data_IF_139635346294
#
_entry.id   IF_139635346294
#
_cell.length_a   1.000
_cell.length_b   1.000
_cell.length_c   1.000
_cell.angle_alpha   90.00
_cell.angle_beta   90.00
_cell.angle_gamma   90.00
#
_symmetry.space_group_name_H-M   'P 1'
#
loop_
_entity.id
_entity.type
_entity.pdbx_description
1 polymer ?
#
# COMPACT_ATOMS: atom_id res chain seq x y z
N UNK A 1 -10.93 8.97 31.53
CA UNK A 1 -10.99 10.27 30.38
C UNK A 1 -11.13 8.43 28.83
N UNK A 2 -12.30 8.75 28.35
CA UNK A 2 -12.10 8.35 26.88
C UNK A 2 -11.37 8.63 26.33
N UNK A 3 -10.32 7.79 25.43
CA UNK A 3 -9.09 8.45 24.72
C UNK A 3 -10.08 8.49 23.24
N UNK A 4 -9.53 9.51 22.88
CA UNK A 4 -9.87 9.89 21.85
C UNK A 4 -9.68 9.35 20.46
N UNK A 5 -10.24 8.35 19.49
CA UNK A 5 -9.89 7.31 18.68
C UNK A 5 -10.64 7.82 17.60
N UNK A 6 -10.07 8.12 16.69
CA UNK A 6 -9.89 8.19 15.43
C UNK A 6 -10.99 7.42 15.22
N UNK A 7 -11.71 8.45 14.05
CA UNK A 7 -13.23 7.56 13.11
C UNK A 7 -12.72 7.14 11.85
N UNK A 8 -13.50 5.88 11.66
CA UNK A 8 -13.56 5.48 10.51
C UNK A 8 -14.23 6.34 9.38
N UNK A 9 -13.99 7.34 8.24
CA UNK A 9 -14.52 8.20 7.07
C UNK A 9 -16.04 6.90 6.77
N UNK A 10 -17.14 7.52 6.31
CA UNK A 10 -17.94 6.93 5.70
C UNK A 10 -17.21 6.87 4.30
N UNK A 11 -16.74 7.85 3.06
CA UNK A 11 -16.15 8.23 2.05
C UNK A 11 -14.89 8.74 2.38
N UNK A 12 -13.54 8.54 1.44
CA UNK A 12 -13.03 8.77 0.64
C UNK A 12 -12.39 9.48 -0.74
N UNK A 13 -12.08 10.52 -0.65
CA UNK A 13 -11.94 10.89 -1.98
C UNK A 13 -10.10 10.90 -2.62
N UNK A 14 -10.24 10.52 -3.38
CA UNK A 14 -8.85 9.64 -4.09
C UNK A 14 -8.77 10.34 -5.40
N UNK A 15 -7.33 11.08 -5.60
CA UNK A 15 -6.82 11.58 -6.24
C UNK A 15 -6.50 10.22 -7.39
N UNK A 16 -6.67 10.44 -8.57
CA UNK A 16 -6.59 9.57 -9.93
C UNK A 16 -4.76 9.58 -10.71
N UNK A 17 -4.24 9.84 -9.79
CA UNK A 17 -2.64 10.36 -9.99
C UNK A 17 -1.54 10.71 -9.03
N UNK A 18 -0.43 10.94 -9.69
CA UNK A 18 0.52 11.46 -8.42
C UNK A 18 -0.06 13.00 -8.46
N UNK A 19 0.43 13.58 -6.82
CA UNK A 19 -0.25 14.81 -6.31
C UNK A 19 -0.84 16.00 -7.19
N UNK A 20 0.56 16.29 -8.09
CA UNK A 20 0.34 17.46 -8.56
C UNK A 20 0.12 17.29 -10.29
N UNK A 21 -0.58 15.99 -10.37
CA UNK A 21 -0.82 15.75 -11.58
C UNK A 21 -2.23 16.34 -12.03
N UNK A 22 -2.74 16.24 -13.28
CA UNK A 22 -3.97 16.73 -13.94
C UNK A 22 -4.50 15.63 -13.99
N UNK A 23 -5.24 14.99 -12.64
CA UNK A 23 -5.96 14.11 -12.62
C UNK A 23 -7.75 14.19 -11.94
N UNK A 24 -8.14 13.41 -12.31
CA UNK A 24 -9.75 13.37 -11.75
C UNK A 24 -9.33 13.09 -10.22
N UNK A 25 -10.61 13.73 -9.22
CA UNK A 25 -10.71 13.42 -8.17
C UNK A 25 -11.68 12.24 -8.10
N UNK A 26 -12.16 11.14 -7.47
CA UNK A 26 -13.65 10.24 -7.14
C UNK A 26 -13.53 10.15 -5.46
N UNK A 27 -15.00 10.37 -5.41
CA UNK A 27 -15.15 10.68 -4.32
C UNK A 27 -15.79 8.90 -3.61
N UNK A 28 -15.58 7.94 -3.09
CA UNK A 28 -15.89 6.49 -2.73
C UNK A 28 -16.03 5.73 -1.42
N UNK A 29 -17.43 5.09 -1.56
CA UNK A 29 -17.12 4.85 0.57
C UNK A 29 -16.00 4.10 0.81
N UNK A 30 -15.36 4.65 1.82
CA UNK A 30 -14.23 4.15 2.43
C UNK A 30 -13.74 2.58 2.64
N UNK A 31 -14.53 2.35 2.50
CA UNK A 31 -14.88 0.23 2.93
C UNK A 31 -14.40 -0.43 1.58
N UNK A 32 -15.26 0.32 0.53
CA UNK A 32 -15.21 0.20 -1.08
C UNK A 32 -13.20 0.91 -1.88
N UNK A 33 -13.22 2.09 -1.29
CA UNK A 33 -11.77 2.09 -1.09
C UNK A 33 -10.92 0.98 -0.35
N UNK A 34 -11.21 0.66 0.97
CA UNK A 34 -9.67 -0.48 1.06
C UNK A 34 -10.48 -1.89 -0.11
N UNK A 35 -11.47 -2.00 -0.06
CA UNK A 35 -11.60 -3.40 -1.00
C UNK A 35 -10.81 -3.38 -2.28
N UNK A 36 -10.86 -2.18 -3.21
CA UNK A 36 -10.51 -1.75 -4.01
C UNK A 36 -8.45 -2.10 -4.13
N UNK A 37 -8.51 -1.37 -3.39
CA UNK A 37 -6.72 -1.29 -2.57
C UNK A 37 -6.31 -2.77 -2.56
N UNK A 38 -7.08 -3.50 -1.83
CA UNK A 38 -6.32 -4.39 -1.54
C UNK A 38 -6.28 -5.27 -2.43
N UNK A 39 -7.64 -5.80 -2.76
CA UNK A 39 -7.54 -6.34 -4.26
C UNK A 39 -6.22 -6.48 -5.25
N UNK A 40 -6.04 -4.80 -5.19
CA UNK A 40 -4.87 -4.38 -6.00
C UNK A 40 -3.47 -4.63 -5.49
N UNK A 41 -3.21 -4.58 -4.46
CA UNK A 41 -2.11 -4.89 -3.83
C UNK A 41 -1.52 -6.04 -3.21
N UNK A 42 -2.77 -6.88 -2.95
CA UNK A 42 -1.97 -8.69 -2.52
C UNK A 42 -2.99 -9.77 -3.51
N UNK A 43 -1.94 -10.55 -3.51
CA UNK A 43 -2.98 -12.04 -4.05
C UNK A 43 -4.17 -12.97 -3.05
N UNK A 44 -5.55 -13.22 -3.76
CA UNK A 44 -6.22 -13.48 -2.95
C UNK A 44 -6.05 -15.16 -2.52
N UNK A 45 -5.19 -15.68 -3.71
CA UNK A 45 -4.44 -16.83 -3.13
C UNK A 45 -4.12 -16.89 -2.20
N UNK A 46 -3.50 -15.89 -1.28
CA UNK A 46 -2.60 -15.99 0.01
C UNK A 46 -3.23 -16.26 1.28
N UNK A 47 -2.58 -16.68 2.28
CA UNK A 47 -3.11 -17.46 3.49
C UNK A 47 -3.67 -16.25 4.42
N UNK A 48 -4.88 -16.51 4.91
CA UNK A 48 -6.14 -15.62 5.41
C UNK A 48 -5.18 -14.59 6.50
N UNK A 49 -4.05 -15.06 7.29
CA UNK A 49 -3.41 -14.39 8.17
C UNK A 49 -2.57 -12.95 7.33
N UNK A 50 -2.10 -13.63 6.07
CA UNK A 50 -0.97 -12.78 5.38
C UNK A 50 -2.14 -11.44 4.55
N UNK A 51 -3.58 -11.96 4.63
CA UNK A 51 -4.43 -11.29 3.58
C UNK A 51 -4.85 -9.94 4.70
N UNK A 52 -5.01 -10.80 5.91
CA UNK A 52 -5.69 -9.69 6.87
C UNK A 52 -4.45 -9.01 7.80
N UNK A 53 -3.17 -9.08 7.57
CA UNK A 53 -2.27 -8.38 7.87
C UNK A 53 -2.18 -6.84 6.90
N UNK A 54 -2.07 -7.40 5.78
CA UNK A 54 -2.00 -6.55 4.52
C UNK A 54 -3.24 -5.50 4.87
N UNK A 55 -4.35 -6.07 4.79
CA UNK A 55 -5.32 -5.40 4.26
C UNK A 55 -5.35 -4.25 5.72
N UNK A 56 -5.59 -4.62 7.36
CA UNK A 56 -4.74 -4.32 8.40
C UNK A 56 -3.96 -2.79 8.51
N UNK A 57 -2.80 -2.70 7.23
CA UNK A 57 -1.40 -2.29 7.05
C UNK A 57 -2.27 -1.01 6.29
N UNK A 58 -3.05 -1.38 5.46
CA UNK A 58 -4.04 -0.60 4.54
C UNK A 58 -4.65 0.44 5.06
N UNK A 59 -5.59 -0.33 5.81
CA UNK A 59 -6.88 0.32 6.80
C UNK A 59 -6.57 1.51 7.23
N UNK A 60 -5.34 1.30 7.98
CA UNK A 60 -4.37 2.06 8.88
C UNK A 60 -3.51 3.06 8.18
N UNK A 61 -2.58 2.88 7.13
CA UNK A 61 -2.51 3.71 6.26
C UNK A 61 -3.31 5.15 5.72
N UNK A 62 -4.15 4.52 4.98
CA UNK A 62 -5.17 5.29 4.62
C UNK A 62 -6.09 6.28 5.85
N UNK A 63 -6.39 5.46 6.57
CA UNK A 63 -7.07 6.09 7.87
C UNK A 63 -6.10 7.38 8.49
N UNK A 64 -4.63 7.04 8.26
CA UNK A 64 -3.60 7.91 8.24
C UNK A 64 -3.82 9.66 7.79
N UNK A 65 -3.85 8.96 6.36
CA UNK A 65 -3.76 9.92 5.59
C UNK A 65 -4.80 10.99 5.91
N UNK A 66 -6.42 10.22 6.26
CA UNK A 66 -7.30 11.23 6.54
C UNK A 66 -7.37 11.60 7.66
N UNK A 67 -6.58 10.88 9.15
CA UNK A 67 -6.90 11.58 10.35
C UNK A 67 -5.98 13.12 10.28
N UNK A 68 -4.45 12.90 9.56
CA UNK A 68 -3.48 13.54 9.58
C UNK A 68 -3.99 14.80 8.68
N UNK A 69 -4.90 14.69 7.74
CA UNK A 69 -5.36 15.63 6.92
C UNK A 69 -4.20 15.85 5.68
N UNK A 70 -3.17 14.45 5.34
CA UNK A 70 -1.77 14.49 4.53
C UNK A 70 -2.03 15.43 3.78
N UNK A 71 -2.92 15.20 2.45
CA UNK A 71 -3.05 16.48 1.36
C UNK A 71 -4.12 17.67 1.18
N UNK A 72 -4.87 17.42 2.63
CA UNK A 72 -6.34 18.57 2.74
C UNK A 72 -5.34 20.10 3.33
N UNK A 73 -4.18 19.65 4.58
CA UNK A 73 -3.54 20.65 5.15
C UNK A 73 -2.71 21.08 4.33
N UNK A 74 -2.35 20.41 2.62
CA UNK A 74 -1.44 21.24 1.93
C UNK A 74 -2.31 22.18 1.12
N UNK A 75 -3.96 22.51 1.05
CA UNK A 75 -4.78 22.91 -0.18
C UNK A 75 -4.98 21.84 -1.49
N UNK A 76 -4.85 20.46 -0.90
CA UNK A 76 -5.52 19.67 -2.19
C UNK A 76 -6.23 19.38 -1.91
N UNK A 77 -7.64 19.50 -2.38
CA UNK A 77 -8.96 19.02 -2.65
C UNK A 77 -9.61 17.44 -1.94
N UNK A 78 -8.51 16.43 -1.85
CA UNK A 78 -8.33 14.96 -2.05
C UNK A 78 -8.15 14.47 -1.00
N UNK A 79 -8.19 13.31 -0.40
CA UNK A 79 -7.18 12.35 1.09
C UNK A 79 -6.50 12.11 0.48
N UNK A 80 -6.30 11.34 -0.52
CA UNK A 80 -4.97 9.84 -0.80
C UNK A 80 -5.08 10.35 -2.28
N UNK A 81 -3.68 9.57 -3.03
CA UNK A 81 -3.87 9.37 -4.60
C UNK A 81 -3.72 7.56 -4.50
N UNK A 82 -4.43 7.74 -5.74
CA UNK A 82 -3.55 5.90 -6.90
C UNK A 82 -2.07 5.81 -6.64
N UNK A 83 -1.76 6.96 -6.63
CA UNK A 83 -0.05 6.78 -7.14
C UNK A 83 0.97 5.98 -6.17
N UNK A 84 1.22 4.33 -6.30
CA UNK A 84 1.93 3.58 -5.50
C UNK A 84 3.19 4.26 -4.84
N UNK A 85 3.60 5.28 -5.62
CA UNK A 85 4.88 6.12 -5.36
C UNK A 85 4.35 7.08 -4.02
N UNK A 86 3.40 7.51 -3.47
CA UNK A 86 2.98 8.73 -2.72
C UNK A 86 2.10 7.72 -2.02
N UNK A 87 1.26 6.88 -2.04
CA UNK A 87 0.51 6.11 -1.53
C UNK A 87 -0.12 4.96 -1.26
N UNK A 88 -1.21 4.49 -2.19
CA UNK A 88 -1.46 2.96 -2.14
C UNK A 88 -2.12 2.64 -3.78
N UNK A 89 -2.30 1.29 -4.54
CA UNK A 89 -2.69 1.38 -5.75
C UNK A 89 -4.28 1.14 -5.95
N UNK A 90 -4.72 2.36 -5.76
CA UNK A 90 -6.01 2.12 -6.39
C UNK A 90 -6.80 2.26 -7.78
N UNK A 91 -7.23 1.25 -8.24
CA UNK A 91 -7.54 1.18 -9.16
C UNK A 91 -9.39 1.46 -9.78
N UNK A 92 -9.70 2.74 -10.55
CA UNK A 92 -10.91 2.32 -10.63
C UNK A 92 -11.48 1.82 -11.36
N UNK A 93 -13.08 1.24 -11.25
CA UNK A 93 -13.68 0.50 -11.85
C UNK A 93 -13.04 -1.43 -11.68
N UNK A 94 -12.03 -1.54 -10.94
CA UNK A 94 -11.83 -2.76 -10.80
C UNK A 94 -12.83 -3.78 -9.93
N UNK A 95 -12.67 -5.30 -10.64
CA UNK A 95 -13.13 -6.37 -9.56
C UNK A 95 -12.90 -6.61 -8.38
N UNK A 96 -13.60 -6.81 -7.72
CA UNK A 96 -13.09 -7.00 -5.92
C UNK A 96 -13.12 -8.52 -5.95
N UNK A 97 -11.63 -9.08 -5.62
CA UNK A 97 -11.54 -10.59 -4.96
C UNK A 97 -13.33 -10.85 -3.35
N UNK A 98 -13.93 -11.89 -3.89
CA UNK A 98 -14.84 -12.13 -2.82
C UNK A 98 -14.19 -12.30 -1.04
N UNK A 99 -13.21 -13.57 -1.33
CA UNK A 99 -12.21 -13.59 0.20
C UNK A 99 -11.59 -11.91 0.62
N UNK A 100 -11.16 -11.09 -0.02
CA UNK A 100 -10.66 -9.76 0.39
C UNK A 100 -11.74 -9.38 0.61
N UNK A 101 -12.89 -8.99 -0.09
CA UNK A 101 -14.20 -8.13 0.87
C UNK A 101 -14.56 -8.38 2.06
N UNK A 102 -14.76 -9.88 2.15
CA UNK A 102 -14.85 -10.69 3.48
C UNK A 102 -14.17 -10.14 4.01
N UNK A 103 -12.99 -10.31 4.43
CA UNK A 103 -11.86 -9.73 5.00
C UNK A 103 -11.95 -8.40 5.27
N UNK A 104 -12.24 -7.90 4.77
CA UNK A 104 -12.50 -6.02 4.39
C UNK A 104 -13.52 -5.70 5.30
N UNK A 105 -14.78 -6.21 5.21
CA UNK A 105 -16.37 -6.17 6.16
C UNK A 105 -15.83 -6.80 7.31
N UNK A 106 -14.78 -7.57 8.00
CA UNK A 106 -14.79 -8.03 9.18
C UNK A 106 -13.97 -7.17 10.24
N UNK A 107 -12.77 -6.17 8.91
CA UNK A 107 -12.08 -5.67 9.71
C UNK A 107 -12.06 -4.41 9.53
N UNK A 108 -12.76 -3.48 8.97
CA UNK A 108 -12.75 -2.22 8.07
C UNK A 108 -12.70 -1.05 9.37
N UNK A 109 -13.15 -1.51 10.48
CA UNK A 109 -13.34 -0.64 11.69
C UNK A 109 -11.78 -0.61 12.51
N UNK A 110 -11.19 -1.46 12.51
CA UNK A 110 -9.72 -1.94 12.60
C UNK A 110 -9.04 -1.07 12.12
N UNK A 111 -8.17 -0.51 13.33
CA UNK A 111 -6.42 0.03 12.37
C UNK A 111 -5.52 -0.52 13.84
N UNK A 112 -4.44 -0.11 13.02
CA UNK A 112 -3.24 -0.48 13.69
C UNK A 112 -3.11 1.38 14.60
N UNK A 113 -2.31 0.85 15.96
CA UNK A 113 -1.78 2.56 16.30
C UNK A 113 -0.52 1.81 17.31
N UNK A 114 0.63 2.72 17.27
CA UNK A 114 1.67 2.46 18.34
C UNK A 114 0.86 2.82 20.06
N UNK A 115 1.31 2.60 20.62
CA UNK A 115 0.98 1.97 22.09
C UNK A 115 1.44 3.34 22.79
N UNK A 116 -0.02 4.14 23.68
CA UNK A 116 0.69 5.51 24.06
C UNK A 116 0.02 6.79 22.91
N UNK A 117 -0.16 6.14 21.44
CA UNK A 117 -0.53 7.55 20.64
C UNK A 117 -1.71 6.93 20.31
N UNK A 118 -2.34 8.51 19.35
CA UNK A 118 -3.79 8.43 19.21
C UNK A 118 -3.73 8.34 17.77
N UNK A 119 -3.08 8.17 17.04
CA UNK A 119 -3.06 8.13 15.21
C UNK A 119 -3.69 7.46 14.82
N UNK A 120 -3.38 6.70 13.97
CA UNK A 120 -3.45 5.66 12.88
C UNK A 120 -2.06 5.29 12.76
N UNK A 121 -0.81 4.05 12.66
CA UNK A 121 -0.11 4.27 12.43
C UNK A 121 -0.36 4.08 10.73
N UNK A 122 0.95 5.07 10.53
CA UNK A 122 1.12 5.41 8.72
C UNK A 122 1.95 4.17 8.92
N UNK A 123 1.15 2.74 8.27
CA UNK A 123 1.75 1.74 7.84
C UNK A 123 1.76 1.69 6.91
N UNK A 124 3.15 1.86 6.44
CA UNK A 124 4.21 1.79 5.00
C UNK A 124 4.10 -0.09 4.68
N UNK A 125 3.73 0.10 3.61
CA UNK A 125 4.13 -1.56 3.18
C UNK A 125 4.90 -1.20 1.72
N UNK A 126 5.44 -2.54 0.86
CA UNK A 126 5.59 -2.50 -0.18
C UNK A 126 5.69 -4.27 -0.40
N UNK A 127 6.12 -4.12 -1.91
CA UNK A 127 6.49 -5.66 -2.30
C UNK A 127 7.05 -6.37 -1.77
N UNK A 128 7.93 -6.18 -1.34
CA UNK A 128 8.91 -6.92 -0.93
C UNK A 128 10.04 -7.30 -1.42
N UNK A 129 9.76 -7.65 -2.71
CA UNK A 129 10.52 -8.70 -3.18
C UNK A 129 11.49 -7.55 -4.81
N UNK A 130 10.34 -6.68 -5.29
CA UNK A 130 10.32 -5.84 -6.04
C UNK A 130 11.11 -4.60 -5.69
N UNK A 131 10.79 -4.46 -4.50
CA UNK A 131 10.57 -3.27 -4.05
C UNK A 131 10.98 -3.33 -2.77
N UNK A 132 11.72 -2.53 -1.44
CA UNK A 132 11.92 -2.73 -0.58
C UNK A 132 11.46 -1.35 0.00
N UNK A 133 11.38 -1.67 1.41
CA UNK A 133 11.14 -0.03 2.57
C UNK A 133 11.25 -0.94 3.84
N UNK A 134 11.03 0.35 4.71
CA UNK A 134 11.29 0.31 6.16
C UNK A 134 9.49 0.04 6.50
N UNK A 135 8.90 -1.19 6.17
CA UNK A 135 7.62 -1.58 6.80
C UNK A 135 7.31 -2.87 6.21
N UNK A 136 5.80 -2.94 6.19
CA UNK A 136 5.56 -4.43 5.97
C UNK A 136 5.91 -5.24 4.57
N UNK A 137 6.59 -5.84 3.86
CA UNK A 137 6.90 -6.87 3.12
C UNK A 137 5.41 -7.83 2.52
N UNK A 138 4.57 -7.37 1.70
CA UNK A 138 3.73 -7.83 1.17
C UNK A 138 3.99 -9.40 1.39
N UNK A 139 5.01 -9.88 0.09
CA UNK A 139 5.32 -11.22 0.13
C UNK A 139 6.09 -11.74 1.30
N UNK A 140 6.99 -11.04 2.16
CA UNK A 140 7.31 -11.90 3.74
C UNK A 140 6.02 -11.86 4.43
N UNK A 141 5.02 -10.91 4.01
CA UNK A 141 3.53 -11.06 5.21
C UNK A 141 3.63 -12.89 4.84
N UNK A 142 3.40 -12.95 3.60
CA UNK A 142 3.10 -14.55 3.18
C UNK A 142 3.68 -15.65 3.17
N UNK A 143 5.36 -15.64 3.83
CA UNK A 143 6.10 -16.42 3.55
C UNK A 143 5.67 -16.46 5.67
N UNK A 144 5.63 -15.65 6.34
CA UNK A 144 5.43 -15.82 7.66
C UNK A 144 4.43 -16.42 8.22
N UNK A 145 3.14 -16.11 7.22
CA UNK A 145 1.86 -16.78 7.31
C UNK A 145 2.05 -18.53 6.86
N UNK A 146 2.58 -18.68 6.26
CA UNK A 146 2.90 -20.19 5.72
C UNK A 146 4.01 -20.64 6.74
N UNK A 147 4.01 -20.20 7.49
CA UNK A 147 4.82 -20.74 8.93
C UNK A 147 3.93 -20.65 10.14
N UNK A 148 3.17 -20.67 10.01
CA UNK A 148 1.89 -20.54 11.26
C UNK A 148 1.72 -18.89 12.06
N UNK A 149 2.39 -18.16 11.16
CA UNK A 149 1.88 -16.94 12.28
C UNK A 149 0.38 -16.27 11.96
N UNK A 150 -0.19 -15.86 13.12
CA UNK A 150 -1.38 -14.86 12.63
C UNK A 150 -1.30 -13.48 12.40
N UNK A 151 -1.60 -12.86 11.95
CA UNK A 151 -1.76 -11.21 11.46
C UNK A 151 -1.36 -10.11 12.15
N UNK A 152 -1.38 -10.52 13.76
CA UNK A 152 -1.06 -9.82 14.56
C UNK A 152 0.71 -9.74 15.42
N UNK A 153 0.89 -10.79 14.74
CA UNK A 153 2.55 -11.64 14.92
C UNK A 153 3.23 -11.55 13.81
N UNK A 154 2.63 -11.12 12.49
CA UNK A 154 3.19 -10.37 11.39
C UNK A 154 3.42 -9.33 11.32
N UNK A 155 2.32 -8.45 11.54
CA UNK A 155 2.78 -6.90 11.82
C UNK A 155 3.30 -6.60 12.66
N UNK A 156 3.58 -7.15 14.15
CA UNK A 156 4.45 -6.93 15.00
C UNK A 156 6.06 -7.47 14.72
N UNK A 157 6.12 -8.15 13.41
CA UNK A 157 7.58 -8.33 12.86
C UNK A 157 8.35 -6.88 12.21
N UNK A 158 7.10 -6.49 11.32
CA UNK A 158 7.55 -5.38 10.80
C UNK A 158 7.15 -3.54 11.35
N UNK A 159 6.11 -3.63 12.52
CA UNK A 159 6.06 -2.07 12.87
C UNK A 159 6.44 -2.41 13.91
N UNK A 160 7.21 -3.22 15.06
CA UNK A 160 7.51 -3.37 16.21
C UNK A 160 6.49 -3.98 17.56
N UNK A 161 7.02 -4.37 18.20
CA UNK A 161 6.05 -4.77 19.63
C UNK A 161 5.35 -4.02 20.28
N UNK A 162 5.93 -2.52 19.72
CA UNK A 162 4.62 -1.42 20.78
C UNK A 162 3.69 -1.10 20.19
N UNK A 163 3.22 -1.78 19.02
CA UNK A 163 1.95 -1.58 18.28
C UNK A 163 0.59 -2.27 19.31
N UNK A 164 -0.26 -2.10 18.77
CA UNK A 164 -1.89 -2.65 19.37
C UNK A 164 -3.19 -2.04 18.12
N UNK A 165 -3.91 -3.21 18.32
CA UNK A 165 -4.88 -2.85 16.91
C UNK A 165 -6.32 -2.04 17.63
N UNK A 166 -6.80 -0.95 17.12
CA UNK A 166 -8.32 -0.56 17.70
C UNK A 166 -8.78 -0.94 16.76
N UNK A 167 -9.43 -1.75 17.58
CA UNK A 167 -11.42 -2.50 17.00
C UNK A 167 -12.63 -1.65 17.43
N UNK A 168 -13.34 -2.45 16.37
CA UNK A 168 -15.09 -1.00 16.37
C UNK A 168 -14.22 0.56 16.31
N UNK A 169 -13.35 1.52 15.82
CA UNK A 169 -13.61 2.30 15.97
C UNK A 169 -15.13 2.79 15.34
N UNK A 170 -15.32 3.91 15.43
CA UNK A 170 -16.51 4.85 15.68
C UNK A 170 -16.45 5.27 13.82
N UNK A 171 -17.67 4.99 13.55
CA UNK A 171 -17.72 5.86 12.00
C UNK A 171 -18.16 7.19 12.16
N UNK A 172 -18.01 8.14 11.08
CA UNK A 172 -18.24 9.06 10.96
C UNK A 172 -18.44 9.39 9.51
N UNK A 173 -19.81 10.45 9.24
CA UNK A 173 -20.28 10.92 7.94
C UNK A 173 -19.19 11.70 7.24
N UNK A 174 -18.81 13.11 7.93
CA UNK A 174 -17.61 13.86 7.56
C UNK A 174 -16.42 14.03 8.73
N UNK A 175 -15.45 13.77 8.18
CA UNK A 175 -14.59 14.59 9.03
C UNK A 175 -14.06 15.72 7.82
N UNK A 176 -14.18 17.06 8.32
CA UNK A 176 -13.95 17.78 8.29
C UNK A 176 -12.72 18.04 9.33
N UNK A 177 -11.96 18.31 9.35
CA UNK A 177 -10.69 18.33 9.89
C UNK A 177 -10.88 19.72 10.63
N UNK A 178 -10.84 20.76 10.17
CA UNK A 178 -11.60 22.24 10.61
C UNK A 178 -13.14 21.99 10.85
N UNK A 179 -13.31 22.01 12.05
CA UNK A 179 -14.87 22.27 12.92
C UNK A 179 -15.94 22.90 12.22
N UNK A 180 -15.17 24.04 11.31
CA UNK A 180 -16.24 25.23 10.96
C UNK A 180 -16.37 26.28 11.56
N UNK A 181 -15.99 26.21 12.93
CA UNK A 181 -16.04 27.01 14.33
C UNK A 181 -14.83 26.95 14.72
N UNK A 182 -14.39 28.52 14.76
CA UNK A 182 -13.24 28.19 15.61
C UNK A 182 -13.35 28.17 17.05
N UNK A 183 -11.66 27.49 17.29
CA UNK A 183 -12.07 27.37 18.84
C UNK A 183 -11.17 28.29 19.87
N UNK A 184 -11.68 28.38 20.62
CA UNK A 184 -11.66 29.88 21.65
C UNK A 184 -11.62 29.43 23.38
N UNK A 185 -11.52 30.37 24.16
CA UNK A 185 -11.43 30.03 25.92
C UNK A 185 -13.06 29.69 25.48
N UNK A 186 -13.24 28.71 26.54
CA UNK A 186 -14.43 28.39 26.98
C UNK A 186 -15.14 26.99 26.02
N UNK A 187 -14.63 26.90 25.08
CA UNK A 187 -15.18 25.72 23.98
C UNK A 187 -14.98 24.38 24.78
N UNK A 188 -15.34 23.36 24.55
CA UNK A 188 -15.53 22.41 24.98
C UNK A 188 -15.65 21.12 23.80
N UNK A 189 -14.63 20.03 23.79
CA UNK A 189 -15.50 19.20 22.59
C UNK A 189 -13.90 18.19 22.54
N UNK A 190 -14.57 17.39 21.08
CA UNK A 190 -13.34 16.62 20.51
C UNK A 190 -12.37 17.03 20.37
N UNK A 191 -12.72 18.14 19.04
CA UNK A 191 -11.95 19.25 18.62
C UNK A 191 -11.16 19.67 19.57
N UNK A 192 -10.99 20.14 20.64
CA UNK A 192 -10.04 20.81 21.95
C UNK A 192 -9.02 19.27 22.02
N UNK A 193 -9.96 18.34 22.63
CA UNK A 193 -9.04 17.38 22.77
C UNK A 193 -7.96 16.82 21.63
N UNK A 194 -8.47 17.56 19.92
CA UNK A 194 -7.54 16.96 19.77
C UNK A 194 -6.70 18.04 19.07
N UNK A 195 -6.65 19.39 19.35
CA UNK A 195 -5.72 20.31 19.52
C UNK A 195 -4.72 20.06 20.36
N UNK A 196 -5.36 19.78 22.08
CA UNK A 196 -4.30 19.64 22.91
C UNK A 196 -3.28 18.43 22.81
N UNK A 197 -3.83 17.74 21.97
CA UNK A 197 -2.86 16.58 21.60
C UNK A 197 -1.78 16.75 20.89
N UNK A 198 -2.34 17.59 19.51
CA UNK A 198 -1.22 17.62 18.61
C UNK A 198 -0.53 18.97 18.84
N UNK A 199 -0.77 20.12 19.96
CA UNK A 199 0.06 21.25 20.57
C UNK A 199 0.87 20.40 21.38
N UNK A 200 0.10 19.33 22.21
CA UNK A 200 1.26 18.31 23.52
C UNK A 200 2.50 17.96 22.26
N UNK A 201 2.25 17.45 21.61
CA UNK A 201 3.13 16.57 20.57
C UNK A 201 4.52 17.45 19.82
N UNK A 202 3.52 18.53 19.57
CA UNK A 202 5.00 19.89 18.69
C UNK A 202 5.42 20.21 19.85
N UNK A 203 5.01 20.34 21.05
CA UNK A 203 5.73 21.09 22.28
C UNK A 203 7.47 20.57 22.67
N UNK A 204 7.02 19.03 22.23
CA UNK A 204 8.12 18.05 22.44
C UNK A 204 9.32 19.13 21.46
N UNK A 205 8.85 19.23 20.31
CA UNK A 205 10.30 19.99 19.42
C UNK A 205 10.18 21.53 19.60
N UNK A 206 9.46 22.06 19.94
CA UNK A 206 9.51 23.45 20.64
C UNK A 206 8.89 23.64 21.49
N UNK A 207 9.86 23.38 22.64
CA UNK A 207 9.47 23.40 24.61
C UNK A 207 9.10 25.29 24.34
N UNK A 208 8.90 26.25 23.72
CA UNK A 208 8.55 27.51 23.99
C UNK A 208 7.19 27.08 23.95
N UNK A 209 6.45 26.24 23.55
CA UNK A 209 5.25 26.23 23.62
C UNK A 209 4.66 25.21 25.17
N UNK A 210 3.63 25.98 25.69
CA UNK A 210 3.30 25.73 27.38
C UNK A 210 2.48 24.14 27.31
N UNK A 211 3.04 23.31 28.00
CA UNK A 211 2.24 22.10 27.85
C UNK A 211 0.94 21.98 27.83
N UNK A 212 0.09 21.51 27.60
CA UNK A 212 -1.46 21.49 28.09
C UNK A 212 -1.99 20.68 28.96
N UNK A 213 -2.10 20.72 30.34
CA UNK A 213 -2.43 19.94 31.25
C UNK A 213 -3.65 19.91 32.05
N UNK A 214 -4.94 19.34 31.92
CA UNK A 214 -4.96 18.44 31.91
C UNK A 214 -5.58 18.34 30.21
N UNK A 215 -5.41 17.42 29.60
CA UNK A 215 -5.95 17.09 28.00
C UNK A 215 -7.62 16.53 28.25
N UNK A 216 -8.13 17.16 28.49
CA UNK A 216 -9.69 17.46 29.13
C UNK A 216 -10.84 17.26 28.00
N UNK A 217 -10.55 18.24 26.78
CA UNK A 217 -10.87 18.63 25.96
C UNK A 217 -11.92 19.50 26.14
N UNK A 218 -11.59 20.66 27.36
CA UNK A 218 -11.55 22.39 27.53
C UNK A 218 -10.66 23.28 26.75
N UNK A 219 -11.34 24.18 26.19
CA UNK A 219 -10.20 25.19 26.05
C UNK A 219 -10.42 26.14 27.16
N UNK A 220 -9.11 26.20 28.02
CA UNK A 220 -8.48 26.79 29.00
C UNK A 220 -8.17 27.93 28.59
N UNK A 221 -7.53 28.67 29.48
CA UNK A 221 -6.55 30.26 29.41
C UNK A 221 -5.20 29.42 29.13
N UNK A 222 -4.92 28.14 29.97
CA UNK A 222 -3.67 27.45 29.93
C UNK A 222 -3.57 27.02 28.05
N UNK A 223 -4.45 26.68 27.90
CA UNK A 223 -4.48 26.24 26.28
C UNK A 223 -4.57 27.48 25.24
N UNK A 224 -5.37 28.81 25.78
CA UNK A 224 -5.51 30.20 24.97
C UNK A 224 -3.61 30.46 25.48
N UNK A 225 -2.84 29.85 25.92
CA UNK A 225 -1.13 30.48 26.20
C UNK A 225 -0.70 29.99 25.31
N UNK A 226 -1.03 28.50 24.90
CA UNK A 226 0.03 27.71 24.35
C UNK A 226 -0.20 27.92 22.70
N UNK A 227 -1.44 28.09 22.43
CA UNK A 227 -1.96 28.50 21.27
C UNK A 227 -1.20 30.02 20.57
N UNK A 228 -1.27 31.11 21.53
CA UNK A 228 -0.87 32.49 21.75
C UNK A 228 0.45 31.79 21.42
N UNK A 229 1.71 31.08 22.14
CA UNK A 229 2.83 31.12 21.63
C UNK A 229 3.21 30.02 20.57
N UNK A 230 2.56 29.13 20.20
CA UNK A 230 2.29 28.57 18.81
C UNK A 230 2.42 29.77 17.70
N UNK A 231 0.95 30.94 17.74
CA UNK A 231 1.15 31.64 16.55
C UNK A 231 2.69 32.55 16.26
N UNK A 232 2.71 32.99 17.88
CA UNK A 232 4.05 33.51 17.43
C UNK A 232 4.92 33.02 17.16
N UNK A 233 5.42 31.65 17.80
CA UNK A 233 6.65 30.86 16.36
C UNK A 233 6.39 30.97 15.46
N UNK A 234 5.31 30.73 15.22
CA UNK A 234 4.57 30.43 13.08
C UNK A 234 4.61 31.36 12.73
N UNK A 235 4.72 32.89 12.88
CA UNK A 235 4.14 34.26 12.26
C UNK A 235 2.69 34.24 11.97
N UNK A 236 2.09 33.88 12.98
CA UNK A 236 0.39 33.70 12.83
C UNK A 236 0.20 34.79 13.42
N UNK A 237 -1.11 35.67 13.20
CA UNK A 237 -1.59 36.78 14.32
C UNK A 237 -2.02 35.91 15.48
N UNK A 238 -1.04 36.32 16.69
CA UNK A 238 -1.36 35.71 17.84
C UNK A 238 -2.44 36.37 18.73
N UNK A 239 -3.49 35.82 18.48
CA UNK A 239 -5.17 35.77 19.08
C UNK A 239 -5.11 34.86 20.22
N UNK A 240 -4.94 33.95 20.44
CA UNK A 240 -5.43 32.40 21.00
C UNK A 240 -6.22 31.86 20.45
N UNK A 241 -6.73 32.08 19.46
CA UNK A 241 -7.98 31.19 18.88
C UNK A 241 -7.44 30.78 17.85
N UNK A 242 -7.70 29.40 17.78
CA UNK A 242 -7.68 28.61 16.74
C UNK A 242 -8.90 28.63 16.15
N UNK A 243 -8.96 29.06 14.93
CA UNK A 243 -8.77 29.18 13.64
C UNK A 243 -8.73 28.47 12.53
N UNK A 244 -9.49 28.65 11.06
CA UNK A 244 -9.05 27.89 9.92
C UNK A 244 -7.61 27.82 9.80
N UNK A 245 -7.06 29.02 9.75
CA UNK A 245 -5.41 28.77 9.18
C UNK A 245 -4.78 28.53 10.56
N UNK A 246 -4.94 28.92 12.07
CA UNK A 246 -4.11 28.09 13.24
C UNK A 246 -4.51 26.69 13.07
N UNK A 247 -5.29 26.16 12.96
CA UNK A 247 -5.79 24.77 12.95
C UNK A 247 -4.89 23.94 11.66
N UNK A 248 -4.63 24.55 11.16
CA UNK A 248 -3.93 23.90 9.90
C UNK A 248 -2.82 23.85 9.58
N UNK A 249 -2.66 25.04 10.51
CA UNK A 249 -0.60 25.24 10.53
C UNK A 249 -0.32 24.23 11.81
N UNK A 250 -1.08 23.98 13.16
CA UNK A 250 -1.17 22.60 13.96
C UNK A 250 -0.91 21.86 13.38
N UNK A 251 -1.71 21.35 12.59
CA UNK A 251 -1.74 20.29 11.82
C UNK A 251 -0.81 19.86 11.05
N UNK A 252 -0.76 20.67 10.28
CA UNK A 252 0.69 20.43 9.04
C UNK A 252 2.15 20.01 10.28
N UNK A 253 2.19 21.23 11.09
CA UNK A 253 3.55 20.74 12.10
C UNK A 253 3.45 19.72 12.68
N UNK A 254 1.70 19.56 13.18
CA UNK A 254 1.90 17.73 13.94
C UNK A 254 2.44 16.81 12.92
N UNK A 255 2.01 16.76 11.76
CA UNK A 255 2.76 15.93 10.98
C UNK A 255 4.20 16.20 10.44
N UNK A 256 4.54 17.26 10.75
CA UNK A 256 6.15 17.15 10.13
C UNK A 256 7.10 17.06 11.47
N UNK A 257 6.49 17.06 12.50
CA UNK A 257 7.26 16.65 13.41
C UNK A 257 7.11 14.73 14.42
N UNK A 258 5.67 14.51 13.61
CA UNK A 258 5.51 13.10 13.79
C UNK A 258 6.31 12.34 12.51
N UNK A 259 7.02 12.67 11.73
CA UNK A 259 7.73 12.67 10.70
C UNK A 259 6.80 11.77 9.54
N UNK A 260 5.15 12.05 9.73
CA UNK A 260 4.14 11.58 8.62
C UNK A 260 4.62 12.25 7.44
N UNK A 261 5.42 12.78 6.88
CA UNK A 261 5.23 13.44 6.08
C UNK A 261 6.73 12.54 5.10
N UNK A 262 7.20 11.73 5.65
CA UNK A 262 8.60 10.93 5.40
C UNK A 262 7.87 9.67 4.84
N UNK A 263 6.34 9.13 5.01
CA UNK A 263 6.11 8.03 4.50
C UNK A 263 5.66 8.14 2.63
N UNK A 264 6.27 9.01 2.26
CA UNK A 264 6.65 9.16 0.50
C UNK A 264 7.25 7.76 0.17
N UNK A 265 7.37 6.97 -0.95
CA UNK A 265 8.13 6.36 -1.25
C UNK A 265 9.99 6.85 -0.83
N UNK A 266 10.01 7.56 -0.51
CA UNK A 266 11.67 7.44 0.37
C UNK A 266 11.45 6.48 1.16
N UNK A 267 12.62 5.70 0.56
CA UNK A 267 12.94 4.69 1.29
C UNK A 267 12.25 3.00 0.77
N UNK A 268 11.60 3.07 0.06
CA UNK A 268 11.08 2.67 -0.99
C UNK A 268 12.41 2.10 -2.42
N UNK A 269 13.27 0.93 -2.12
CA UNK A 269 14.41 1.24 -3.18
C UNK A 269 13.31 0.02 -4.14
N UNK A 270 13.64 0.68 -5.57
CA UNK A 270 12.83 -0.18 -6.96
C UNK A 270 13.93 -0.48 -6.77
N UNK A 271 14.27 -2.37 -7.45
CA UNK A 271 15.09 -3.09 -7.66
C UNK A 271 14.83 -2.09 -9.28
N UNK A 272 16.18 -1.81 -10.25
CA UNK A 272 16.12 -1.12 -11.70
C UNK A 272 16.08 -2.81 -12.35
N UNK A 273 14.72 -2.44 -12.74
CA UNK A 273 14.37 -3.57 -13.24
C UNK A 273 14.26 -3.90 -14.68
N UNK A 274 15.52 -4.75 -15.45
CA UNK A 274 15.86 -4.92 -16.65
C UNK A 274 15.65 -6.28 -16.31
N UNK A 275 14.46 -6.56 -16.83
CA UNK A 275 13.08 -7.92 -16.64
C UNK A 275 14.15 -8.92 -18.12
N UNK A 276 14.87 -8.78 -18.51
CA UNK A 276 15.43 -8.84 -19.81
C UNK A 276 16.61 -10.32 -19.05
N UNK A 277 16.68 -11.00 -19.82
CA UNK A 277 17.52 -12.09 -19.69
C UNK A 277 18.90 -11.33 -20.17
N UNK A 278 19.77 -11.53 -19.28
CA UNK A 278 21.14 -11.20 -18.77
C UNK A 278 21.67 -11.99 -19.22
N UNK A 279 22.15 -13.53 -18.98
CA UNK A 279 22.99 -15.09 -18.94
C UNK A 279 22.12 -15.79 -18.22
N UNK A 280 22.48 -17.50 -18.64
CA UNK A 280 22.12 -18.57 -17.99
C UNK A 280 21.71 -18.42 -16.35
N UNK A 281 20.97 -19.03 -15.65
CA UNK A 281 20.84 -18.98 -13.93
C UNK A 281 20.82 -20.61 -13.65
N UNK A 282 21.12 -21.37 -12.75
CA UNK A 282 21.78 -22.49 -12.50
C UNK A 282 21.95 -22.48 -10.99
N UNK A 283 21.72 -23.97 -10.41
CA UNK A 283 21.81 -24.01 -9.18
C UNK A 283 23.13 -23.56 -8.66
N UNK A 284 23.00 -22.84 -7.73
CA UNK A 284 24.50 -21.71 -6.92
C UNK A 284 24.47 -20.27 -8.04
N UNK A 285 23.70 -19.95 -8.58
CA UNK A 285 23.56 -18.29 -9.05
C UNK A 285 22.96 -17.76 -7.74
N UNK A 286 23.52 -16.70 -8.02
CA UNK A 286 22.50 -15.45 -6.89
C UNK A 286 22.13 -13.55 -7.55
N UNK A 287 21.53 -12.85 -6.78
CA UNK A 287 21.27 -11.92 -7.32
C UNK A 287 19.95 -11.23 -7.71
N UNK A 288 20.27 -10.18 -8.35
CA UNK A 288 18.42 -9.78 -8.81
C UNK A 288 18.29 -11.03 -9.83
N UNK A 289 18.32 -11.22 -10.96
CA UNK A 289 17.86 -11.99 -11.78
C UNK A 289 17.38 -12.85 -11.46
N UNK A 290 17.78 -13.82 -10.59
CA UNK A 290 17.53 -14.93 -9.81
C UNK A 290 16.16 -14.35 -8.73
N UNK A 291 16.11 -13.76 -8.17
CA UNK A 291 14.81 -12.79 -7.32
C UNK A 291 13.64 -12.72 -7.97
N UNK A 292 14.04 -12.05 -9.70
CA UNK A 292 13.00 -12.03 -11.17
C UNK A 292 12.34 -13.33 -11.15
N UNK A 293 13.48 -14.17 -11.37
CA UNK A 293 13.06 -15.61 -11.62
C UNK A 293 12.16 -16.67 -10.91
N UNK A 294 12.20 -16.51 -9.43
CA UNK A 294 11.89 -16.77 -8.40
C UNK A 294 10.14 -16.09 -7.95
N UNK A 295 10.54 -14.82 -8.20
CA UNK A 295 8.94 -13.91 -8.45
C UNK A 295 7.89 -14.62 -9.41
N UNK A 296 8.62 -14.60 -10.93
CA UNK A 296 7.67 -15.52 -11.73
C UNK A 296 7.27 -16.77 -11.70
N UNK A 297 8.20 -17.11 -11.15
CA UNK A 297 7.42 -18.91 -11.07
C UNK A 297 7.04 -19.02 -9.69
N UNK A 298 6.73 -18.25 -8.52
CA UNK A 298 5.94 -18.01 -7.69
C UNK A 298 4.88 -17.78 -8.01
N UNK A 299 4.63 -16.52 -8.89
CA UNK A 299 3.51 -16.32 -9.35
C UNK A 299 2.51 -17.01 -10.26
N UNK A 300 3.24 -17.63 -10.88
CA UNK A 300 2.73 -19.19 -11.99
C UNK A 300 2.58 -19.96 -10.99
N UNK A 301 3.19 -20.07 -9.96
CA UNK A 301 2.94 -21.40 -8.65
C UNK A 301 1.68 -21.28 -8.52
N UNK A 302 0.99 -19.83 -8.10
CA UNK A 302 -0.19 -19.78 -7.65
C UNK A 302 -1.62 -20.11 -8.55
N UNK A 303 -0.90 -19.77 -9.69
CA UNK A 303 -2.25 -20.61 -10.68
C UNK A 303 -1.82 -21.45 -11.36
N UNK A 304 -0.98 -22.66 -11.53
CA UNK A 304 -0.33 -23.48 -12.16
C UNK A 304 -0.23 -24.59 -10.97
N UNK A 305 -1.29 -25.76 -10.68
CA UNK A 305 -0.93 -26.65 -10.20
C UNK A 305 0.63 -27.36 -10.35
N UNK A 306 0.67 -27.50 -11.61
CA UNK A 306 1.93 -28.02 -11.59
C UNK A 306 3.36 -27.78 -11.02
N UNK A 307 3.29 -26.48 -10.55
CA UNK A 307 4.50 -25.66 -10.10
C UNK A 307 4.31 -25.54 -8.63
N UNK A 308 5.62 -25.85 -7.70
CA UNK A 308 6.02 -25.87 -6.40
C UNK A 308 5.70 -24.64 -5.79
N UNK A 309 5.20 -24.34 -4.94
CA UNK A 309 5.66 -23.07 -4.54
C UNK A 309 7.23 -22.86 -3.69
N UNK A 310 7.75 -21.83 -3.92
CA UNK A 310 9.09 -22.04 -3.70
C UNK A 310 9.31 -20.46 -2.86
N UNK A 311 10.61 -20.44 -2.04
CA UNK A 311 10.94 -18.97 -1.64
C UNK A 311 11.46 -17.97 -2.55
N UNK A 312 11.29 -17.11 -2.30
CA UNK A 312 12.39 -15.64 -3.01
C UNK A 312 13.17 -14.97 -2.05
N UNK A 313 13.96 -15.72 -2.46
CA UNK A 313 15.74 -15.36 -1.58
C UNK A 313 16.38 -14.94 -2.42
N UNK A 314 16.94 -14.57 -3.47
CA UNK A 314 17.81 -14.55 -4.72
C UNK A 314 18.75 -15.58 -4.66
N UNK A 315 18.66 -16.94 -4.15
CA UNK A 315 19.53 -17.91 -4.46
C UNK A 315 18.95 -18.99 -4.90
N UNK A 316 19.88 -18.98 -6.30
CA UNK A 316 19.02 -20.34 -6.81
C UNK A 316 19.59 -22.02 -6.55
N UNK A 317 18.57 -21.98 -5.44
CA UNK A 317 18.77 -23.53 -4.72
C UNK A 317 18.11 -24.61 -5.36
N UNK A 318 17.73 -25.84 -4.29
CA UNK A 318 17.63 -26.69 -4.95
C UNK A 318 15.64 -26.87 -4.95
N UNK A 319 15.33 -26.30 -4.71
CA UNK A 319 13.86 -25.47 -4.59
C UNK A 319 13.46 -24.71 -6.08
N UNK A 320 14.67 -23.77 -6.58
CA UNK A 320 14.21 -22.90 -7.54
C UNK A 320 14.52 -23.86 -8.43
N UNK A 321 15.67 -24.76 -8.65
CA UNK A 321 15.63 -25.88 -9.33
C UNK A 321 14.64 -26.73 -9.75
N UNK A 322 13.97 -27.02 -8.59
CA UNK A 322 12.38 -28.15 -8.98
C UNK A 322 11.68 -27.12 -9.40
N UNK A 323 11.30 -26.08 -9.18
CA UNK A 323 10.06 -24.97 -9.80
C UNK A 323 10.91 -25.01 -11.29
N UNK A 324 12.06 -24.83 -11.75
CA UNK A 324 12.52 -24.35 -13.27
C UNK A 324 11.84 -25.76 -13.88
N UNK A 325 12.52 -27.01 -13.66
CA UNK A 325 12.04 -28.45 -13.83
C UNK A 325 10.69 -28.56 -14.48
N UNK A 326 9.97 -27.93 -13.14
CA UNK A 326 8.54 -28.37 -13.01
C UNK A 326 8.26 -27.40 -14.22
N UNK A 327 7.88 -26.27 -14.64
CA UNK A 327 8.14 -25.40 -15.12
C UNK A 327 8.21 -25.92 -16.79
N UNK A 328 9.37 -26.43 -17.31
CA UNK A 328 10.26 -26.75 -18.16
C UNK A 328 8.99 -27.78 -18.54
N UNK A 329 9.04 -28.84 -17.46
CA UNK A 329 8.05 -29.98 -17.66
C UNK A 329 6.50 -30.02 -18.53
N UNK A 330 6.01 -28.59 -18.23
CA UNK A 330 4.80 -28.11 -18.09
C UNK A 330 4.55 -27.57 -19.39
N UNK A 331 5.37 -26.50 -19.66
CA UNK A 331 5.48 -26.08 -20.71
C UNK A 331 6.06 -26.36 -22.05
N UNK A 332 6.43 -27.78 -21.95
CA UNK A 332 7.61 -28.88 -22.74
C UNK A 332 8.31 -28.49 -23.43
N UNK A 333 9.23 -27.67 -22.44
CA UNK A 333 10.83 -27.26 -22.38
C UNK A 333 11.74 -28.91 -22.07
N UNK A 334 12.98 -28.89 -23.11
CA UNK A 334 13.85 -29.50 -22.55
C UNK A 334 13.94 -29.12 -20.93
N UNK A 335 14.21 -30.27 -19.91
CA UNK A 335 13.90 -30.28 -18.52
C UNK A 335 15.53 -30.45 -18.27
N UNK A 336 16.26 -29.37 -18.17
CA UNK A 336 17.49 -28.92 -17.87
C UNK A 336 17.58 -28.60 -16.09
N UNK A 337 16.44 -28.14 -15.78
CA UNK A 337 16.84 -27.40 -14.62
C UNK A 337 17.59 -26.11 -14.49
N UNK A 338 18.09 -25.64 -15.68
CA UNK A 338 18.85 -24.25 -15.67
C UNK A 338 17.73 -23.29 -16.83
N UNK A 339 18.08 -21.94 -16.64
CA UNK A 339 17.01 -21.10 -17.63
C UNK A 339 18.01 -20.33 -18.48
N UNK A 340 17.98 -21.10 -19.17
CA UNK A 340 18.60 -19.98 -20.71
C UNK A 340 17.11 -18.91 -20.79
N UNK A 341 18.17 -18.52 -22.25
CA UNK A 341 17.15 -17.20 -22.89
C UNK A 341 15.69 -17.88 -23.44
N UNK A 342 15.55 -19.08 -24.28
CA UNK A 342 14.21 -19.67 -24.10
C UNK A 342 13.27 -19.44 -22.85
N UNK A 343 13.92 -20.52 -21.70
CA UNK A 343 12.78 -20.60 -20.92
C UNK A 343 13.01 -19.36 -19.79
N UNK A 344 13.88 -18.70 -19.98
CA UNK A 344 13.52 -17.35 -19.23
C UNK A 344 11.89 -16.93 -20.07
N UNK A 345 12.32 -16.81 -21.39
CA UNK A 345 11.22 -15.89 -22.44
C UNK A 345 9.87 -16.31 -22.21
N UNK A 346 9.72 -17.52 -21.88
CA UNK A 346 8.89 -18.17 -21.94
C UNK A 346 8.05 -18.64 -20.72
N UNK A 347 9.14 -18.10 -19.58
CA UNK A 347 8.32 -18.19 -17.98
C UNK A 347 7.90 -16.91 -18.11
N UNK A 348 8.70 -15.75 -18.83
CA UNK A 348 8.09 -14.18 -18.48
C UNK A 348 7.13 -13.98 -19.16
N UNK A 349 6.62 -14.42 -20.59
CA UNK A 349 5.42 -14.88 -21.58
C UNK A 349 4.46 -15.17 -20.76
N UNK A 350 4.64 -16.61 -19.91
CA UNK A 350 3.22 -16.57 -18.78
C UNK A 350 3.20 -16.18 -17.98
N UNK A 351 4.10 -15.34 -17.14
CA UNK A 351 3.72 -14.44 -16.17
C UNK A 351 3.10 -13.12 -16.83
N UNK A 352 3.43 -12.62 -18.06
CA UNK A 352 2.66 -11.28 -18.26
C UNK A 352 1.46 -12.21 -18.93
N UNK A 353 1.14 -13.25 -19.19
CA UNK A 353 -0.42 -13.56 -19.65
C UNK A 353 -1.34 -13.36 -18.35
N UNK A 354 -0.79 -14.14 -17.41
CA UNK A 354 -1.50 -13.38 -15.88
C UNK A 354 -1.72 -11.88 -15.97
N UNK A 355 -0.75 -11.24 -16.21
CA UNK A 355 -0.57 -9.51 -15.59
C UNK A 355 -1.22 -8.98 -16.80
N UNK A 356 -1.43 -9.28 -17.98
CA UNK A 356 -2.32 -9.29 -19.23
C UNK A 356 -3.76 -9.36 -18.79
N UNK A 357 -4.04 -10.56 -18.43
CA UNK A 357 -5.35 -10.82 -17.92
C UNK A 357 -6.37 -9.69 -16.80
N UNK A 358 -5.50 -9.54 -16.35
CA UNK A 358 -5.74 -8.17 -15.10
C UNK A 358 -5.61 -6.99 -15.63
N UNK A 359 -4.73 -6.51 -16.76
CA UNK A 359 -4.94 -5.31 -17.29
C UNK A 359 -5.87 -4.92 -18.24
N UNK A 360 -6.34 -5.75 -18.89
CA UNK A 360 -7.83 -5.80 -20.30
C UNK A 360 -9.50 -5.47 -19.26
N UNK A 361 -9.02 -5.37 -17.52
CA UNK A 361 -10.07 -4.98 -17.12
C UNK A 361 -9.34 -3.30 -16.41
N UNK A 362 -8.04 -3.23 -16.55
CA UNK A 362 -7.62 -1.81 -15.75
C UNK A 362 -6.93 -1.16 -17.64
N UNK A 363 -7.70 -0.66 -18.12
CA UNK A 363 -7.03 -0.06 -19.33
C UNK A 363 -7.81 0.90 -19.13
N UNK A 364 -7.74 1.29 -18.07
CA UNK A 364 -8.53 3.35 -17.43
C UNK A 364 -7.17 3.81 -16.59
N UNK A 365 -5.93 3.14 -16.60
CA UNK A 365 -4.95 4.20 -16.37
C UNK A 365 -3.63 4.29 -16.87
N UNK A 366 -3.86 5.70 -16.95
CA UNK A 366 -3.05 6.56 -17.82
C UNK A 366 -1.49 6.83 -17.46
N UNK A 367 -1.00 6.42 -16.75
CA UNK A 367 0.36 5.71 -16.13
C UNK A 367 0.57 4.45 -16.86
N UNK A 368 -0.55 3.34 -17.19
CA UNK A 368 -0.42 2.39 -17.26
C UNK A 368 -0.75 2.03 -19.22
N UNK A 369 -0.95 3.11 -19.81
CA UNK A 369 -0.81 3.46 -21.05
C UNK A 369 0.54 3.53 -21.71
N UNK A 370 0.90 4.05 -21.36
CA UNK A 370 2.75 4.05 -21.73
C UNK A 370 3.23 1.82 -21.29
N UNK A 371 2.95 1.74 -20.36
CA UNK A 371 3.40 -0.14 -20.50
C UNK A 371 2.27 -0.67 -21.25
N UNK A 372 0.94 -0.49 -21.40
CA UNK A 372 0.28 -1.33 -22.12
C UNK A 372 0.58 -0.91 -23.49
N UNK A 373 1.00 0.42 -24.06
CA UNK A 373 1.64 0.09 -25.68
C UNK A 373 2.98 -0.75 -25.50
N UNK A 374 3.75 -1.13 -25.02
CA UNK A 374 4.88 -1.72 -24.89
C UNK A 374 4.26 -3.25 -24.59
N UNK A 375 3.56 -3.53 -23.34
CA UNK A 375 2.38 -4.52 -23.73
C UNK A 375 1.73 -4.92 -24.89
N UNK A 376 1.32 -4.55 -25.28
CA UNK A 376 0.39 -4.71 -26.97
C UNK A 376 1.65 -4.77 -27.92
N UNK A 377 2.61 -4.45 -28.26
CA UNK A 377 3.33 -4.65 -29.03
C UNK A 377 4.15 -6.08 -28.37
N UNK A 378 4.86 -5.80 -27.51
CA UNK A 378 5.39 -7.40 -26.90
C UNK A 378 4.14 -8.47 -26.96
N UNK A 379 2.59 -8.27 -26.57
CA UNK A 379 1.74 -8.81 -26.83
C UNK A 379 1.28 -9.58 -28.52
N UNK A 380 1.45 -8.57 -29.17
CA UNK A 380 1.46 -8.59 -30.95
C UNK A 380 2.36 -9.24 -31.26
N UNK A 381 4.11 -9.21 -31.05
CA UNK A 381 5.01 -10.19 -31.02
C UNK A 381 4.84 -11.71 -30.79
N UNK A 382 4.41 -11.99 -29.05
CA UNK A 382 4.08 -13.22 -28.67
C UNK A 382 2.95 -13.76 -29.31
N UNK A 383 1.77 -13.12 -30.09
CA UNK A 383 0.53 -13.56 -30.71
C UNK A 383 1.02 -13.74 -31.93
N UNK A 384 2.23 -13.59 -32.46
CA UNK A 384 2.95 -14.06 -33.74
C UNK A 384 3.86 -14.92 -33.69
N UNK A 385 4.49 -15.10 -32.41
CA UNK A 385 5.47 -16.50 -31.92
C UNK A 385 4.31 -17.59 -32.01
N UNK A 386 2.95 -16.90 -30.95
CA UNK A 386 1.69 -17.76 -30.39
C UNK A 386 1.51 -18.65 -32.17
N UNK A 387 1.29 -17.87 -33.02
CA UNK A 387 0.32 -18.51 -34.35
C UNK A 387 1.23 -19.77 -34.59
N UNK A 388 2.93 -19.59 -34.71
CA UNK A 388 3.89 -20.04 -35.17
C UNK A 388 4.38 -21.45 -34.24
N UNK A 389 3.24 -21.57 -32.98
CA UNK A 389 3.40 -22.38 -32.00
C UNK A 389 2.28 -23.02 -31.45
N UNK A 390 1.35 -22.80 -32.78
CA UNK A 390 -0.23 -24.09 -32.37
C UNK A 390 -0.09 -25.08 -32.28
N UNK A 391 0.97 -25.93 -32.65
CA UNK A 391 0.94 -27.62 -32.30
C UNK A 391 0.96 -27.86 -30.66
N UNK A 392 1.24 -27.07 -30.19
CA UNK A 392 1.73 -27.78 -28.25
C UNK A 392 0.47 -27.55 -27.75
N UNK A 393 0.33 -28.89 -26.81
CA UNK A 393 -1.25 -29.16 -25.78
C UNK A 393 -1.36 -28.75 -24.89
N UNK A 394 -0.55 -27.51 -24.70
CA UNK A 394 -0.04 -27.34 -23.19
C UNK A 394 -0.68 -25.91 -22.83
N UNK A 395 -1.67 -24.98 -23.47
CA UNK A 395 -1.95 -23.60 -23.24
C UNK A 395 -3.57 -23.56 -22.63
N UNK A 396 -3.69 -25.41 -22.34
CA UNK A 396 -5.22 -25.48 -21.72
C UNK A 396 -4.86 -25.09 -20.94
N UNK A 397 -3.88 -24.93 -19.70
CA UNK A 397 -4.01 -24.51 -18.97
C UNK A 397 -4.68 -23.19 -18.15
N UNK A 398 -4.40 -22.13 -18.80
CA UNK A 398 -4.54 -20.76 -18.77
C UNK A 398 -6.12 -20.82 -19.18
N UNK A 399 -6.75 -21.64 -20.41
CA UNK A 399 -8.34 -21.30 -20.50
C UNK A 399 -9.27 -21.68 -19.86
N UNK A 400 -8.66 -22.86 -18.77
CA UNK A 400 -9.46 -23.23 -17.91
C UNK A 400 -9.61 -22.40 -16.31
N UNK A 401 -9.01 -21.27 -16.46
CA UNK A 401 -8.93 -20.54 -15.12
C UNK A 401 -10.08 -19.79 -15.39
N UNK A 402 -11.23 -19.26 -14.89
CA UNK A 402 -12.30 -18.89 -14.35
C UNK A 402 -11.12 -17.41 -13.40
N UNK A 403 -10.09 -17.89 -12.89
CA UNK A 403 -9.14 -17.06 -11.79
C UNK A 403 -8.96 -15.63 -12.12
N UNK A 404 -8.52 -15.69 -13.91
CA UNK A 404 -7.70 -15.17 -14.75
C UNK A 404 -8.51 -13.20 -14.91
N UNK A 405 -9.71 -13.61 -14.31
CA UNK A 405 -10.23 -11.94 -14.38
C UNK A 405 -10.21 -11.00 -12.61
N UNK A 406 -9.25 -11.94 -11.57
CA UNK A 406 -9.37 -12.27 -10.72
C UNK A 406 -7.67 -11.78 -9.78
N UNK A 407 -6.75 -11.26 -10.94
CA UNK A 407 -5.39 -11.24 -10.53
C UNK A 407 -5.42 -9.41 -10.00
N UNK A 408 -4.63 -9.52 -8.65
CA UNK A 408 -4.53 -8.23 -8.46
C UNK A 408 -3.45 -7.45 -9.34
N UNK A 409 -2.97 -7.37 -10.40
CA UNK A 409 -2.51 -6.60 -11.24
C UNK A 409 -1.14 -5.48 -10.53
N UNK A 410 -0.61 -6.32 -9.58
CA UNK A 410 0.46 -5.72 -8.94
C UNK A 410 1.93 -5.11 -9.51
N UNK A 411 2.30 -6.23 -9.99
CA UNK A 411 3.47 -6.20 -11.25
C UNK A 411 3.72 -5.04 -11.99
N UNK A 412 2.52 -4.24 -11.92
CA UNK A 412 2.40 -3.07 -11.98
C UNK A 412 3.35 -1.53 -12.02
N UNK A 413 4.15 -1.96 -10.56
CA UNK A 413 5.62 -1.32 -10.30
C UNK A 413 6.26 -1.42 -10.59
N UNK A 414 6.86 -2.68 -11.79
CA UNK A 414 7.55 -2.92 -12.02
C UNK A 414 7.99 -1.77 -13.37
N UNK A 415 8.53 -0.94 -13.68
CA UNK A 415 9.38 -0.30 -14.53
C UNK A 415 8.93 1.63 -14.33
N UNK A 416 8.08 1.78 -13.55
CA UNK A 416 7.88 3.69 -13.42
C UNK A 416 8.78 3.79 -13.05
N UNK A 417 9.98 3.85 -14.15
CA UNK A 417 11.28 5.45 -13.76
C UNK A 417 10.14 6.50 -13.74
N UNK A 418 10.29 7.17 -12.78
CA UNK A 418 9.74 8.92 -12.32
C UNK A 418 11.01 9.50 -13.30
N UNK A 419 10.66 9.89 -14.45
CA UNK A 419 11.72 11.29 -14.42
C UNK A 419 11.81 12.36 -13.75
N UNK A 420 13.01 12.18 -13.30
CA UNK A 420 13.33 13.38 -12.18
C UNK A 420 12.51 14.76 -12.36
#
# INVERSE_FOLDING_TARGET
>A
MAAVIPRIPTEITVHLGAPNASAANVTVPFVSYIKNVASSEVYPTWEPSALRANILAITSFALNRVYTEYYRSRGYPFDITSSTAYDQAYVEGRNIFENISQIVDETFDTYIRRRGFVEPLAAKFCNGTTSTCDGLSQWGSQALAQQGLNSLEILRRYYGDDIELVVNAPQAENIESYPGNALRLGAVGRDVVTMQAALNRISQNYPAIPKINPMNGIFTTHMEQSVRQFQQIFNLTADGIIGRATWYAIIRLYIAVTRLAELHAEGQTYYNNAWEYTGPLSEGSTGAQVTHLQYMLAVLGDFIDALPTLPINAFFGPETRQAVLAFQRWYGLPQTGTVEANDWNAIYDQFLGIEGAIFQDAALFPAASGLAVETTALGNSSRQSAAARRNTPQRQGFAATTRQSQYPGYVLQLGSQDPG
#
